data_IF_139692991720
#
_entry.id   IF_139692991720
#
_cell.length_a   1.000
_cell.length_b   1.000
_cell.length_c   1.000
_cell.angle_alpha   90.00
_cell.angle_beta   90.00
_cell.angle_gamma   90.00
#
_symmetry.space_group_name_H-M   'P 1'
#
loop_
_entity.id
_entity.type
_entity.pdbx_description
1 polymer ?
#
# COMPACT_ATOMS: atom_id res chain seq x y z
N UNK A 1 -19.05 16.38 -39.96
CA UNK A 1 -18.31 17.61 -39.84
C UNK A 1 -16.87 17.93 -40.34
N UNK A 2 -17.12 19.06 -41.65
CA UNK A 2 -14.93 19.11 -41.53
C UNK A 2 -14.88 20.65 -40.73
N UNK A 3 -14.19 19.77 -39.84
CA UNK A 3 -13.38 21.19 -39.13
C UNK A 3 -11.72 21.30 -39.35
N UNK A 4 -11.19 21.98 -40.20
CA UNK A 4 -9.48 22.23 -40.58
C UNK A 4 -9.27 23.13 -39.19
N UNK A 5 -8.34 22.30 -38.56
CA UNK A 5 -7.80 23.32 -37.31
C UNK A 5 -6.17 23.58 -37.87
N UNK A 6 -5.29 24.95 -37.83
CA UNK A 6 -4.03 25.10 -38.11
C UNK A 6 -3.94 24.26 -36.62
N UNK A 7 -2.72 23.95 -36.21
CA UNK A 7 -1.78 23.94 -34.91
C UNK A 7 -0.64 24.33 -35.18
N UNK A 8 0.12 25.18 -34.93
CA UNK A 8 1.66 25.37 -34.17
C UNK A 8 2.23 24.83 -33.08
N UNK A 9 2.97 23.46 -33.67
CA UNK A 9 3.49 22.83 -32.86
C UNK A 9 4.89 23.44 -32.54
N UNK A 10 5.14 23.97 -31.20
CA UNK A 10 6.37 24.21 -30.27
C UNK A 10 6.80 23.01 -29.93
N UNK A 11 8.15 22.33 -30.95
CA UNK A 11 8.80 21.42 -29.49
C UNK A 11 9.78 21.48 -29.25
N UNK A 12 9.52 21.65 -27.52
CA UNK A 12 10.79 21.74 -26.60
C UNK A 12 10.91 20.41 -26.52
N UNK A 13 12.29 19.90 -27.32
CA UNK A 13 12.40 18.80 -26.59
C UNK A 13 13.58 18.94 -25.80
N UNK A 14 13.19 18.02 -23.99
CA UNK A 14 13.96 18.44 -23.05
C UNK A 14 15.23 17.44 -23.62
N UNK A 15 16.06 17.26 -24.24
CA UNK A 15 17.53 16.31 -24.33
C UNK A 15 18.61 17.71 -24.31
N UNK A 16 19.92 17.65 -23.56
CA UNK A 16 20.72 18.29 -22.94
C UNK A 16 21.70 18.74 -24.14
N UNK A 17 21.85 19.65 -25.43
CA UNK A 17 22.19 19.80 -26.23
C UNK A 17 21.12 21.18 -26.94
N UNK A 18 21.75 22.66 -26.98
CA UNK A 18 21.01 24.09 -27.59
C UNK A 18 21.26 23.43 -29.20
N UNK A 19 19.66 23.30 -29.88
CA UNK A 19 19.73 23.85 -30.51
C UNK A 19 18.07 24.62 -31.12
N UNK A 20 18.34 25.39 -32.00
CA UNK A 20 16.67 26.46 -31.95
C UNK A 20 15.50 25.08 -32.46
N UNK A 21 14.17 25.59 -32.54
CA UNK A 21 12.86 25.05 -32.76
C UNK A 21 12.66 25.22 -34.18
N UNK A 22 12.65 23.97 -34.75
CA UNK A 22 12.16 24.19 -36.31
C UNK A 22 10.68 24.14 -36.45
N UNK A 23 9.54 24.80 -37.08
CA UNK A 23 8.11 24.97 -37.34
C UNK A 23 8.15 24.35 -38.72
N UNK A 24 7.32 22.63 -38.95
CA UNK A 24 6.77 22.55 -40.19
C UNK A 24 5.32 23.14 -40.20
N UNK A 25 4.78 22.94 -41.29
CA UNK A 25 3.40 24.07 -41.99
C UNK A 25 3.24 22.77 -42.79
N UNK A 26 2.33 21.86 -42.75
CA UNK A 26 1.60 21.00 -43.69
C UNK A 26 0.27 20.99 -43.29
N UNK A 27 -0.50 20.86 -44.81
CA UNK A 27 -2.61 20.55 -44.62
C UNK A 27 -2.32 19.06 -45.02
N UNK A 28 -3.07 18.15 -44.66
CA UNK A 28 -3.82 17.02 -44.84
C UNK A 28 -5.25 17.38 -44.86
N UNK A 29 -5.88 17.18 -45.59
CA UNK A 29 -7.45 16.57 -45.46
C UNK A 29 -7.15 15.43 -45.75
N UNK A 30 -7.91 14.61 -45.12
CA UNK A 30 -8.41 13.49 -44.37
C UNK A 30 -9.65 13.23 -43.36
N UNK A 31 -10.45 12.07 -44.12
CA UNK A 31 -11.72 11.04 -43.13
C UNK A 31 -11.44 10.11 -42.64
N UNK A 32 -11.12 9.50 -41.60
CA UNK A 32 -10.73 8.17 -40.87
C UNK A 32 -10.87 8.49 -39.46
N UNK A 33 -11.96 7.73 -39.22
CA UNK A 33 -11.90 7.79 -37.40
C UNK A 33 -11.12 6.98 -36.15
N UNK A 34 -11.00 7.24 -35.26
CA UNK A 34 -10.42 6.76 -33.71
C UNK A 34 -9.35 6.04 -33.81
N UNK A 35 -8.60 5.59 -34.54
CA UNK A 35 -7.18 4.94 -34.45
C UNK A 35 -5.95 5.91 -34.73
N UNK A 36 -6.21 7.44 -35.65
CA UNK A 36 -5.64 8.40 -35.42
C UNK A 36 -5.73 9.36 -34.32
N UNK A 37 -6.80 9.41 -33.56
CA UNK A 37 -6.92 9.75 -32.30
C UNK A 37 -6.18 9.35 -31.04
N UNK A 38 -6.21 7.89 -30.97
CA UNK A 38 -5.51 6.68 -30.58
C UNK A 38 -4.10 6.99 -30.45
N UNK A 39 -3.59 7.72 -31.54
CA UNK A 39 -1.97 7.70 -32.18
C UNK A 39 -1.81 8.97 -31.78
N UNK A 40 -2.42 10.06 -31.61
CA UNK A 40 -2.52 11.52 -31.41
C UNK A 40 -2.25 11.74 -29.84
N UNK A 41 -3.26 10.65 -29.01
CA UNK A 41 -3.02 10.23 -27.84
C UNK A 41 -1.99 9.45 -26.71
N UNK A 42 -1.38 8.83 -27.81
CA UNK A 42 -0.25 8.31 -27.43
C UNK A 42 1.22 8.91 -27.20
N UNK A 43 0.98 10.24 -27.90
CA UNK A 43 2.15 11.15 -27.57
C UNK A 43 1.98 11.90 -26.97
N UNK A 44 0.71 12.81 -26.61
CA UNK A 44 0.20 13.66 -25.32
C UNK A 44 0.94 13.12 -24.15
N UNK A 45 1.35 13.59 -23.53
CA UNK A 45 2.00 12.86 -21.81
C UNK A 45 0.50 13.56 -21.31
N UNK A 46 -0.22 12.87 -20.04
CA UNK A 46 -1.48 13.09 -18.94
C UNK A 46 -1.14 14.90 -18.55
N UNK A 47 -0.27 15.41 -19.04
CA UNK A 47 -0.26 16.78 -18.53
C UNK A 47 -1.14 18.29 -19.00
N UNK A 48 -1.62 17.89 -20.42
CA UNK A 48 -2.17 18.80 -20.57
C UNK A 48 -3.76 18.95 -20.25
N UNK A 49 -3.91 19.44 -18.22
CA UNK A 49 -5.35 19.61 -18.31
C UNK A 49 -6.01 20.10 -18.55
N UNK A 50 -5.95 21.26 -19.66
CA UNK A 50 -6.69 21.96 -20.30
C UNK A 50 -7.77 20.84 -21.50
N UNK A 51 -7.06 19.63 -21.82
CA UNK A 51 -8.19 19.13 -22.58
C UNK A 51 -9.44 18.62 -21.87
N UNK A 52 -9.13 17.89 -20.47
CA UNK A 52 -10.16 17.08 -19.33
C UNK A 52 -11.19 17.47 -19.81
N UNK A 53 -11.06 19.16 -20.04
CA UNK A 53 -11.75 20.42 -19.46
C UNK A 53 -12.97 20.00 -20.84
N UNK A 54 -12.76 19.71 -21.38
CA UNK A 54 -13.51 20.20 -23.32
C UNK A 54 -14.19 18.99 -23.42
N UNK A 55 -14.22 18.08 -23.35
CA UNK A 55 -15.06 16.67 -24.05
C UNK A 55 -15.15 15.56 -23.07
N UNK A 56 -16.44 15.18 -23.02
CA UNK A 56 -17.16 13.87 -21.83
C UNK A 56 -16.20 12.79 -22.93
N UNK A 57 -16.36 12.99 -23.80
CA UNK A 57 -15.93 11.70 -24.61
C UNK A 57 -14.66 11.23 -24.65
N UNK A 58 -14.15 12.41 -24.75
CA UNK A 58 -12.85 12.40 -24.76
C UNK A 58 -11.92 11.77 -22.94
N UNK A 59 -12.61 12.13 -21.97
CA UNK A 59 -12.64 11.33 -20.45
C UNK A 59 -13.01 10.19 -20.75
N UNK A 60 -14.77 9.66 -21.60
CA UNK A 60 -14.82 8.07 -21.57
C UNK A 60 -13.44 7.54 -22.67
N UNK A 61 -13.19 7.90 -23.72
CA UNK A 61 -12.28 7.27 -24.58
C UNK A 61 -10.98 6.96 -23.13
N UNK A 62 -10.28 8.01 -22.28
CA UNK A 62 -9.84 7.36 -21.65
C UNK A 62 -9.65 6.95 -20.49
N UNK A 63 -10.64 6.70 -20.63
CA UNK A 63 -11.35 5.44 -19.24
C UNK A 63 -11.68 4.04 -20.06
N UNK A 64 -11.06 4.34 -21.55
CA UNK A 64 -11.93 2.78 -22.00
C UNK A 64 -10.71 1.82 -21.85
N UNK A 65 -11.06 0.43 -21.71
CA UNK A 65 -10.55 -0.75 -21.83
C UNK A 65 -8.99 -0.65 -23.16
N UNK A 66 -9.99 -0.43 -24.22
CA UNK A 66 -9.12 -0.34 -25.16
C UNK A 66 -7.76 0.64 -24.95
N UNK A 67 -8.41 1.75 -24.59
CA UNK A 67 -6.80 2.71 -24.45
C UNK A 67 -6.57 1.94 -23.14
N UNK A 68 -6.48 1.37 -22.13
CA UNK A 68 -5.59 1.44 -20.74
C UNK A 68 -4.74 -0.11 -21.48
N UNK A 69 -5.21 -0.80 -22.17
CA UNK A 69 -4.61 -1.85 -23.32
C UNK A 69 -3.50 -1.16 -23.96
N UNK A 70 -3.96 -0.15 -24.60
CA UNK A 70 -2.74 -0.05 -25.37
C UNK A 70 -1.46 0.99 -24.97
N UNK A 71 -1.87 1.03 -23.87
CA UNK A 71 -1.35 2.16 -22.67
C UNK A 71 0.04 1.21 -21.83
N UNK A 72 -0.41 0.22 -21.56
CA UNK A 72 0.10 -0.91 -20.87
C UNK A 72 0.93 -1.49 -21.82
N UNK A 73 0.29 -1.66 -23.49
CA UNK A 73 1.56 -2.13 -24.33
C UNK A 73 2.41 -0.84 -24.81
N UNK A 74 2.73 0.33 -24.52
CA UNK A 74 3.29 1.55 -24.44
C UNK A 74 4.28 1.37 -23.02
N UNK A 75 4.42 0.35 -22.08
CA UNK A 75 5.27 0.36 -21.30
C UNK A 75 4.84 1.08 -19.90
N UNK A 76 3.40 1.97 -20.42
CA UNK A 76 3.31 3.16 -18.82
C UNK A 76 2.52 2.04 -17.95
N UNK A 77 3.23 1.92 -16.47
CA UNK A 77 2.97 1.15 -15.24
C UNK A 77 1.95 2.06 -14.59
N UNK A 78 0.35 2.26 -15.17
CA UNK A 78 -0.42 2.90 -13.99
C UNK A 78 -0.20 2.50 -12.47
N UNK A 79 0.11 3.05 -11.70
CA UNK A 79 0.20 3.10 -10.21
C UNK A 79 -1.43 3.48 -9.64
N UNK A 80 -2.02 2.31 -9.09
CA UNK A 80 -3.45 2.62 -8.51
C UNK A 80 -2.87 2.13 -6.83
N UNK A 81 -3.14 2.86 -5.99
CA UNK A 81 -3.49 2.62 -4.88
C UNK A 81 -5.09 1.91 -4.61
N UNK A 82 -4.41 0.84 -3.49
CA UNK A 82 -5.92 -0.10 -3.68
C UNK A 82 -5.73 0.01 -2.29
N UNK A 83 -6.98 0.66 -1.77
CA UNK A 83 -7.85 0.27 -0.30
C UNK A 83 -8.84 -0.58 -0.07
N UNK A 84 -8.58 -1.30 0.59
CA UNK A 84 -9.29 -2.49 1.37
C UNK A 84 -10.15 -1.63 2.42
N UNK A 85 -11.28 -1.98 2.24
CA UNK A 85 -12.31 -1.20 3.84
C UNK A 85 -13.34 -2.17 3.78
N UNK A 86 -13.46 -2.42 5.61
CA UNK A 86 -15.07 -3.40 5.77
C UNK A 86 -16.01 -2.42 6.53
N UNK A 87 -16.44 -1.17 6.22
CA UNK A 87 -17.30 -0.61 6.84
C UNK A 87 -18.51 -1.24 7.07
N UNK A 88 -19.18 -1.59 8.45
CA UNK A 88 -20.31 -2.35 8.51
C UNK A 88 -20.24 -3.68 7.97
N UNK A 89 -19.56 -4.09 8.24
CA UNK A 89 -18.83 -5.67 7.47
C UNK A 89 -19.37 -5.46 6.05
N UNK A 90 -18.87 -4.55 4.92
CA UNK A 90 -19.23 -4.93 3.94
C UNK A 90 -18.21 -4.58 3.37
N UNK A 91 -17.69 -5.59 2.40
CA UNK A 91 -16.04 -5.69 1.77
C UNK A 91 -16.29 -4.19 0.55
N UNK A 92 -15.69 -3.68 0.23
CA UNK A 92 -15.42 -2.51 -0.72
C UNK A 92 -14.25 -2.12 -0.95
N UNK A 93 -13.53 -2.59 -2.42
CA UNK A 93 -12.11 -2.14 -2.52
C UNK A 93 -12.26 -0.76 -3.68
N UNK A 94 -11.61 -0.05 -3.17
CA UNK A 94 -11.65 1.29 -4.06
C UNK A 94 -10.05 1.16 -4.12
N UNK A 95 -10.13 2.02 -5.91
CA UNK A 95 -8.99 2.48 -5.99
C UNK A 95 -8.97 3.62 -6.51
N UNK A 96 -7.80 4.59 -5.73
CA UNK A 96 -7.51 5.61 -6.41
C UNK A 96 -6.27 5.74 -7.68
N UNK A 97 -6.56 6.61 -8.03
CA UNK A 97 -5.18 7.23 -9.24
C UNK A 97 -5.09 8.61 -8.53
N UNK A 98 -3.74 8.77 -7.76
CA UNK A 98 -3.90 9.67 -7.20
C UNK A 98 -3.64 10.83 -7.71
N UNK A 99 -3.24 11.04 -9.24
CA UNK A 99 -3.24 11.95 -9.76
C UNK A 99 -4.69 12.58 -10.11
N UNK A 100 -5.79 11.90 -9.81
CA UNK A 100 -7.43 12.26 -10.02
C UNK A 100 -8.09 12.68 -8.79
N UNK A 101 -7.31 12.60 -7.89
CA UNK A 101 -7.68 12.70 -6.18
C UNK A 101 -8.94 12.29 -6.02
N UNK A 102 -9.81 11.27 -7.30
CA UNK A 102 -11.11 10.99 -6.28
C UNK A 102 -10.77 9.01 -6.34
N UNK A 103 -11.36 8.54 -5.22
CA UNK A 103 -11.57 7.23 -5.06
C UNK A 103 -12.76 6.80 -5.78
N UNK A 104 -12.25 6.10 -6.42
CA UNK A 104 -13.53 5.32 -7.47
C UNK A 104 -13.45 3.49 -7.05
N UNK A 105 -14.79 2.97 -6.88
CA UNK A 105 -14.78 1.89 -6.91
C UNK A 105 -14.21 0.91 -8.13
N UNK A 106 -13.18 0.10 -7.34
CA UNK A 106 -12.34 -0.57 -8.75
C UNK A 106 -13.21 -1.86 -8.83
N UNK A 107 -13.83 -2.48 -8.00
CA UNK A 107 -14.91 -3.78 -8.44
C UNK A 107 -16.34 -4.17 -7.18
N UNK A 108 -17.11 -4.74 -8.02
CA UNK A 108 -18.47 -4.84 -7.28
C UNK A 108 -17.68 -6.58 -6.69
N UNK A 109 -17.03 -7.18 -7.08
CA UNK A 109 -16.82 -8.35 -7.36
C UNK A 109 -16.39 -9.13 -5.23
N UNK A 110 -16.71 -9.80 -4.79
CA UNK A 110 -16.28 -10.37 -3.66
C UNK A 110 -15.45 -10.78 -3.65
N UNK A 111 -14.56 -10.89 -2.74
CA UNK A 111 -13.79 -12.52 -2.81
C UNK A 111 -14.44 -13.77 -2.84
N UNK A 112 -13.75 -14.78 -2.45
CA UNK A 112 -14.55 -16.09 -2.53
C UNK A 112 -15.18 -16.23 -1.38
N UNK A 113 -14.59 -15.72 -0.40
CA UNK A 113 -15.63 -15.27 1.47
C UNK A 113 -15.37 -14.35 1.41
N UNK A 114 -15.58 -14.21 3.06
CA UNK A 114 -15.21 -12.58 3.68
C UNK A 114 -13.99 -12.71 3.58
N UNK A 115 -13.54 -11.25 4.00
CA UNK A 115 -12.14 -10.86 3.96
C UNK A 115 -12.50 -11.04 5.54
N UNK A 116 -11.14 -11.59 6.93
CA UNK A 116 -10.96 -12.11 7.59
C UNK A 116 -10.47 -10.65 8.39
N UNK A 117 -11.04 -10.59 9.47
CA UNK A 117 -10.17 -9.49 10.35
C UNK A 117 -9.26 -9.55 10.82
N UNK A 118 -8.25 -8.36 10.82
CA UNK A 118 -6.53 -8.50 11.40
C UNK A 118 -5.94 -9.72 10.55
N UNK A 119 -6.53 -9.94 8.83
CA UNK A 119 -5.94 -10.72 8.08
C UNK A 119 -4.48 -9.67 7.49
N UNK A 120 -3.29 -10.56 7.30
CA UNK A 120 -2.30 -9.68 6.46
C UNK A 120 -2.52 -8.96 5.49
N UNK A 121 -2.01 -8.22 4.92
CA UNK A 121 -1.94 -7.78 3.45
C UNK A 121 -0.69 -7.83 2.88
N UNK A 122 -0.41 -8.25 1.86
CA UNK A 122 1.28 -8.06 1.05
C UNK A 122 0.97 -7.58 -0.56
N UNK A 123 1.41 -7.08 -0.98
CA UNK A 123 1.56 -7.11 -2.01
C UNK A 123 2.53 -7.49 -3.00
N UNK A 124 2.43 -8.70 -3.58
CA UNK A 124 3.49 -9.24 -4.65
C UNK A 124 3.30 -9.84 -5.55
N UNK A 125 4.32 -9.98 -6.43
CA UNK A 125 3.94 -9.88 -8.25
C UNK A 125 2.56 -9.14 -8.90
N UNK A 126 2.74 -7.57 -8.70
CA UNK A 126 1.52 -6.86 -8.64
C UNK A 126 0.43 -6.99 -7.82
N UNK A 127 0.10 -8.28 -7.11
CA UNK A 127 -1.23 -9.08 -6.66
C UNK A 127 -1.11 -8.48 -5.33
N UNK A 128 -2.75 -8.46 -4.81
CA UNK A 128 -2.76 -8.02 -3.54
C UNK A 128 -2.90 -9.74 -2.93
N UNK A 129 -2.11 -10.13 -2.00
CA UNK A 129 -2.43 -11.10 -1.18
C UNK A 129 -3.15 -10.66 0.48
N UNK A 130 -4.75 -11.50 1.22
CA UNK A 130 -5.13 -11.32 1.91
C UNK A 130 -4.55 -12.69 2.97
N UNK A 131 -3.86 -12.68 3.87
CA UNK A 131 -3.44 -13.69 4.51
C UNK A 131 -3.82 -13.99 6.12
N UNK A 132 -4.19 -14.92 6.35
CA UNK A 132 -5.15 -15.72 7.34
C UNK A 132 -6.09 -14.83 7.72
N UNK A 133 -5.94 -13.90 9.46
CA UNK A 133 -7.05 -13.41 9.88
C UNK A 133 -8.44 -14.52 10.61
N UNK A 134 -9.23 -13.60 11.55
CA UNK A 134 -10.21 -14.22 11.69
C UNK A 134 -11.75 -14.35 11.40
N UNK A 135 -12.10 -15.01 10.81
CA UNK A 135 -13.39 -15.30 10.23
C UNK A 135 -14.71 -15.30 11.04
N UNK A 136 -15.20 -13.87 10.68
CA UNK A 136 -16.37 -13.69 11.29
C UNK A 136 -17.65 -14.39 10.89
N UNK A 137 -17.25 -15.16 9.86
CA UNK A 137 -18.98 -15.78 9.39
C UNK A 137 -19.19 -16.79 10.11
N UNK A 138 -17.92 -17.84 10.98
CA UNK A 138 -18.54 -18.35 11.84
C UNK A 138 -18.40 -17.77 13.82
N UNK A 139 -19.10 -17.89 13.99
CA UNK A 139 -19.92 -17.60 15.92
C UNK A 139 -19.33 -19.02 16.86
N UNK A 140 -18.44 -18.76 17.40
CA UNK A 140 -17.67 -17.35 17.41
C UNK A 140 -16.56 -17.32 16.15
N UNK A 141 -15.98 -16.42 16.33
CA UNK A 141 -15.02 -16.06 15.62
C UNK A 141 -13.49 -17.04 15.28
N UNK A 142 -13.33 -17.14 14.28
CA UNK A 142 -11.86 -18.66 14.20
C UNK A 142 -11.48 -18.25 13.36
N UNK A 143 -10.12 -18.26 13.77
CA UNK A 143 -8.76 -17.94 13.21
C UNK A 143 -8.39 -18.89 11.76
N UNK A 144 -8.11 -18.36 10.60
CA UNK A 144 -7.79 -19.02 9.30
C UNK A 144 -6.43 -19.04 8.88
N UNK A 145 -5.99 -20.09 8.30
CA UNK A 145 -4.93 -20.10 7.55
C UNK A 145 -5.14 -19.96 5.97
N UNK A 146 -6.22 -19.15 5.94
CA UNK A 146 -6.42 -19.39 4.34
C UNK A 146 -5.86 -17.60 3.74
N UNK A 147 -5.51 -17.73 2.34
CA UNK A 147 -5.17 -16.61 1.52
C UNK A 147 -6.25 -16.81 0.55
N UNK A 148 -5.89 -15.59 0.00
CA UNK A 148 -7.15 -14.87 -0.94
C UNK A 148 -6.20 -13.83 -1.74
N UNK A 149 -6.32 -13.87 -3.09
CA UNK A 149 -5.17 -13.30 -3.95
C UNK A 149 -6.38 -12.90 -4.64
N UNK A 150 -5.90 -11.28 -4.85
CA UNK A 150 -6.67 -10.45 -5.75
C UNK A 150 -5.81 -10.22 -7.19
N UNK A 151 -6.22 -10.26 -8.12
CA UNK A 151 -5.49 -9.77 -9.28
C UNK A 151 -5.99 -8.98 -10.44
N UNK A 152 -5.36 -7.33 -10.08
CA UNK A 152 -5.84 -6.60 -10.36
C UNK A 152 -6.03 -6.17 -12.04
N UNK A 153 -5.24 -7.15 -12.94
CA UNK A 153 -4.89 -7.23 -14.37
C UNK A 153 -6.26 -8.23 -15.21
N UNK A 154 -6.88 -8.91 -14.30
CA UNK A 154 -7.50 -9.54 -14.60
C UNK A 154 -8.99 -8.96 -13.92
N UNK A 155 -9.38 -8.11 -12.77
CA UNK A 155 -10.20 -7.95 -11.75
C UNK A 155 -10.93 -9.27 -11.11
N UNK A 156 -10.08 -10.13 -10.77
CA UNK A 156 -10.58 -11.49 -9.68
C UNK A 156 -9.95 -11.54 -8.70
N UNK A 157 -11.01 -12.53 -7.53
CA UNK A 157 -10.02 -13.04 -6.71
C UNK A 157 -9.94 -14.24 -6.87
N UNK A 158 -9.02 -14.97 -6.44
CA UNK A 158 -8.85 -16.28 -6.58
C UNK A 158 -8.22 -16.80 -5.41
N UNK A 159 -8.83 -18.03 -4.59
CA UNK A 159 -8.10 -18.72 -3.90
C UNK A 159 -6.73 -19.35 -3.92
N UNK A 160 -5.79 -18.72 -2.92
CA UNK A 160 -4.40 -19.23 -3.02
C UNK A 160 -3.77 -20.61 -2.26
N UNK A 161 -3.01 -21.49 -1.89
CA UNK A 161 -2.62 -22.01 -1.31
C UNK A 161 -2.64 -21.82 0.00
N UNK A 162 -3.25 -22.26 1.16
CA UNK A 162 -3.18 -21.86 2.01
C UNK A 162 -1.96 -22.41 3.35
N UNK A 163 -1.68 -21.31 4.46
CA UNK A 163 -0.64 -21.63 5.37
C UNK A 163 -0.97 -22.97 6.02
N UNK A 164 0.57 -23.02 6.83
CA UNK A 164 0.64 -24.97 7.07
C UNK A 164 0.16 -24.35 9.18
N UNK A 165 -0.49 -22.88 9.26
CA UNK A 165 -0.26 -23.06 10.86
C UNK A 165 -1.44 -21.31 10.39
N UNK A 166 -2.59 -21.53 11.13
CA UNK A 166 -3.57 -20.59 10.91
C UNK A 166 -3.28 -19.23 11.69
N UNK A 167 -3.09 -18.11 11.50
CA UNK A 167 -2.31 -17.04 12.26
C UNK A 167 -3.56 -15.72 12.26
N UNK A 168 -3.78 -15.04 13.06
CA UNK A 168 -4.16 -13.47 12.45
C UNK A 168 -3.51 -12.56 13.61
N UNK A 169 -3.34 -10.91 13.36
CA UNK A 169 -2.54 -10.27 13.95
C UNK A 169 -1.17 -10.34 13.41
N UNK A 170 -0.55 -10.98 12.33
CA UNK A 170 0.39 -11.66 11.99
C UNK A 170 0.82 -10.34 11.34
N UNK A 171 2.51 -9.83 10.85
CA UNK A 171 3.03 -9.51 9.67
C UNK A 171 3.21 -10.17 8.62
N UNK A 172 3.47 -9.25 7.53
CA UNK A 172 3.94 -9.73 6.49
C UNK A 172 4.60 -8.98 5.77
N UNK A 173 5.33 -9.50 4.65
CA UNK A 173 6.19 -8.56 3.03
C UNK A 173 6.57 -9.57 2.53
N UNK A 174 6.67 -8.77 0.97
CA UNK A 174 7.40 -9.65 0.19
C UNK A 174 8.93 -9.25 0.27
N UNK A 175 9.56 -10.24 0.44
CA UNK A 175 11.47 -10.14 0.84
C UNK A 175 11.94 -11.40 -0.57
N UNK A 176 12.09 -10.14 -1.56
CA UNK A 176 12.95 -10.74 -3.01
C UNK A 176 12.07 -11.13 -3.88
N UNK A 177 11.90 -12.47 -3.80
CA UNK A 177 10.77 -12.88 -5.22
C UNK A 177 10.14 -13.84 -4.23
N UNK A 178 10.22 -13.78 -2.54
CA UNK A 178 9.24 -14.74 -1.84
C UNK A 178 7.90 -13.62 -1.07
N UNK A 179 7.32 -14.61 -0.20
CA UNK A 179 6.53 -13.84 0.92
C UNK A 179 6.74 -14.40 1.86
N UNK A 180 7.25 -13.54 3.37
CA UNK A 180 6.66 -14.37 4.86
C UNK A 180 6.06 -13.80 5.54
N UNK A 181 5.36 -14.37 5.76
CA UNK A 181 4.09 -13.83 6.89
C UNK A 181 4.63 -14.35 8.63
N UNK A 182 4.64 -13.92 9.29
CA UNK A 182 5.46 -13.94 10.69
C UNK A 182 4.12 -14.01 11.95
N UNK A 183 4.26 -14.44 12.93
CA UNK A 183 3.69 -14.41 14.45
C UNK A 183 2.43 -14.16 14.12
N UNK A 184 1.52 -13.72 15.18
CA UNK A 184 0.27 -12.96 15.54
C UNK A 184 -0.11 -14.41 16.06
N UNK A 185 -1.31 -14.53 16.37
CA UNK A 185 -2.20 -15.56 17.51
C UNK A 185 -3.46 -16.08 16.71
N UNK A 186 -3.34 -17.23 17.22
CA UNK A 186 -5.25 -18.37 17.67
C UNK A 186 -5.60 -17.77 17.68
N UNK A 187 -6.96 -17.27 18.24
CA UNK A 187 -8.17 -17.29 18.69
C UNK A 187 -8.54 -18.53 18.93
N UNK A 188 -8.90 -19.71 18.71
CA UNK A 188 -9.21 -21.20 18.91
C UNK A 188 -8.56 -21.46 19.35
N UNK A 189 -7.08 -21.61 19.78
CA UNK A 189 -6.01 -21.44 21.27
C UNK A 189 -6.28 -20.85 22.14
N UNK A 190 -6.80 -20.43 22.67
CA UNK A 190 -7.01 -19.48 23.90
C UNK A 190 -6.07 -18.05 23.38
N UNK A 191 -6.04 -17.62 22.56
CA UNK A 191 -5.41 -16.72 22.02
C UNK A 191 -3.89 -17.10 21.71
N UNK A 192 -3.25 -18.10 21.35
CA UNK A 192 -1.96 -18.87 21.85
C UNK A 192 -1.02 -18.16 20.77
N UNK A 193 -0.07 -17.37 21.20
CA UNK A 193 0.88 -16.39 20.66
C UNK A 193 1.06 -17.51 19.75
N UNK A 194 1.49 -17.35 17.88
CA UNK A 194 1.98 -17.88 17.07
C UNK A 194 3.51 -17.83 17.04
N UNK A 195 4.42 -18.66 17.29
CA UNK A 195 5.83 -18.26 17.17
C UNK A 195 6.72 -18.25 15.87
N UNK A 196 5.92 -18.89 15.07
CA UNK A 196 6.62 -19.58 14.08
C UNK A 196 6.58 -18.48 12.57
N UNK A 197 7.21 -18.72 11.59
CA UNK A 197 7.32 -18.01 9.94
C UNK A 197 7.02 -18.65 9.44
N UNK A 198 5.97 -18.50 8.71
CA UNK A 198 6.02 -19.27 6.71
C UNK A 198 6.19 -18.38 6.07
N UNK A 199 7.30 -19.31 4.74
CA UNK A 199 7.80 -18.57 3.60
C UNK A 199 7.02 -19.04 2.56
N UNK A 200 6.42 -18.29 1.95
CA UNK A 200 5.66 -18.33 0.20
C UNK A 200 6.68 -18.34 -0.39
N UNK A 201 7.08 -19.74 -1.35
CA UNK A 201 8.38 -19.55 -2.48
C UNK A 201 7.49 -19.52 -3.48
N UNK A 202 8.10 -18.37 -4.59
CA UNK A 202 7.67 -18.34 -5.66
C UNK A 202 8.15 -19.53 -6.65
N UNK A 203 9.30 -20.25 -6.41
CA UNK A 203 9.80 -21.54 -7.04
C UNK A 203 8.54 -22.82 -7.02
N UNK A 204 8.23 -22.59 -6.17
CA UNK A 204 7.64 -23.73 -5.73
C UNK A 204 5.96 -23.65 -5.52
N UNK A 205 5.49 -22.29 -5.81
CA UNK A 205 4.16 -22.16 -5.15
C UNK A 205 3.71 -22.73 -4.25
N UNK A 206 4.41 -22.90 -3.06
CA UNK A 206 3.80 -23.51 -1.89
C UNK A 206 4.42 -22.42 -0.85
N UNK A 207 3.72 -22.23 0.18
CA UNK A 207 3.99 -21.89 1.65
C UNK A 207 4.93 -23.22 3.01
N UNK A 208 6.06 -22.99 3.17
CA UNK A 208 7.07 -23.63 3.75
C UNK A 208 6.95 -23.13 5.22
N UNK A 209 6.85 -23.80 6.35
CA UNK A 209 7.18 -23.38 7.78
C UNK A 209 9.09 -23.00 7.72
N UNK A 210 9.39 -21.62 8.09
CA UNK A 210 10.41 -21.27 8.53
C UNK A 210 11.32 -22.10 9.60
N UNK A 211 12.57 -22.46 9.09
CA UNK A 211 13.13 -23.29 10.04
C UNK A 211 13.78 -22.62 11.25
N UNK A 212 13.22 -21.32 11.92
CA UNK A 212 13.54 -20.99 12.85
C UNK A 212 12.62 -20.09 13.46
N UNK A 213 11.86 -20.21 14.56
CA UNK A 213 11.13 -19.78 15.28
C UNK A 213 11.37 -18.27 15.72
N UNK A 214 10.27 -17.17 15.80
CA UNK A 214 10.55 -15.66 15.77
C UNK A 214 11.14 -15.83 17.55
N UNK A 215 12.21 -14.72 17.97
CA UNK A 215 12.73 -13.98 19.33
C UNK A 215 11.37 -13.78 20.02
N UNK A 216 10.20 -13.67 19.89
CA UNK A 216 8.65 -13.08 20.09
C UNK A 216 7.82 -13.28 19.26
N UNK A 217 6.73 -13.23 19.68
CA UNK A 217 5.59 -13.80 18.98
C UNK A 217 4.86 -12.84 17.85
N UNK A 218 5.37 -11.84 18.09
CA UNK A 218 5.04 -10.65 16.83
C UNK A 218 3.62 -10.16 16.75
N UNK A 219 2.72 -10.17 17.77
CA UNK A 219 1.21 -9.24 17.67
C UNK A 219 0.89 -8.70 17.78
N UNK A 220 -0.04 -7.94 16.71
CA UNK A 220 -0.08 -6.84 16.14
C UNK A 220 0.71 -6.20 16.04
N UNK A 221 2.16 -6.61 15.62
CA UNK A 221 3.13 -5.80 15.32
C UNK A 221 3.17 -4.93 14.16
N UNK A 222 4.35 -4.42 13.54
CA UNK A 222 4.79 -3.80 12.06
C UNK A 222 5.71 -4.34 11.38
N UNK A 223 5.78 -4.54 9.98
CA UNK A 223 6.99 -5.17 9.60
C UNK A 223 7.27 -4.31 8.15
N UNK A 224 8.40 -4.17 8.08
CA UNK A 224 8.81 -3.59 6.59
C UNK A 224 10.26 -4.77 5.95
N UNK A 225 10.48 -4.59 4.87
CA UNK A 225 11.64 -4.81 4.19
C UNK A 225 12.90 -3.72 4.60
N UNK A 226 13.80 -4.12 4.96
CA UNK A 226 15.12 -2.91 4.86
C UNK A 226 15.98 -3.81 4.43
N UNK A 227 16.87 -3.36 3.03
CA UNK A 227 18.04 -3.57 2.76
C UNK A 227 18.21 -5.54 2.65
N UNK A 228 16.65 -5.73 2.43
CA UNK A 228 16.59 -7.06 1.85
C UNK A 228 16.19 -7.83 2.93
N UNK A 229 16.63 -7.31 4.27
CA UNK A 229 16.27 -7.91 4.89
C UNK A 229 14.68 -8.03 6.02
N UNK A 230 14.01 -8.58 6.46
CA UNK A 230 12.20 -8.25 7.10
C UNK A 230 13.04 -8.20 8.65
N UNK A 231 12.02 -6.72 9.10
CA UNK A 231 12.57 -6.12 10.17
C UNK A 231 11.13 -6.04 10.50
N UNK A 232 10.75 -6.97 11.92
CA UNK A 232 9.68 -6.70 12.57
C UNK A 232 9.66 -6.00 13.83
N UNK A 233 8.90 -5.15 14.35
CA UNK A 233 8.83 -4.02 15.52
C UNK A 233 8.14 -3.95 16.30
N UNK A 234 7.70 -4.05 17.45
CA UNK A 234 6.73 -3.23 18.17
C UNK A 234 5.97 -4.85 18.68
N UNK A 235 4.43 -4.60 18.91
CA UNK A 235 3.86 -5.70 19.27
C UNK A 235 3.23 -5.56 20.65
N UNK A 236 1.52 -6.22 20.98
CA UNK A 236 1.44 -6.32 22.27
C UNK A 236 2.64 -6.85 22.93
N UNK A 237 2.66 -6.24 24.18
CA UNK A 237 3.87 -6.33 25.19
C UNK A 237 5.14 -6.39 24.65
N UNK A 238 5.20 -6.26 23.75
CA UNK A 238 6.85 -6.24 23.15
C UNK A 238 7.21 -4.81 22.63
N UNK A 239 8.34 -4.06 23.14
CA UNK A 239 9.36 -2.77 22.35
C UNK A 239 10.51 -3.08 21.73
N UNK A 240 9.97 -4.53 21.18
CA UNK A 240 11.63 -5.70 20.69
C UNK A 240 11.61 -5.10 19.35
N UNK A 241 12.27 -4.92 18.44
CA UNK A 241 12.68 -5.21 17.37
C UNK A 241 13.94 -5.97 16.30
N UNK A 242 13.36 -7.10 15.96
CA UNK A 242 13.53 -8.79 15.81
C UNK A 242 13.91 -8.49 14.28
N UNK A 243 15.04 -9.36 13.48
CA UNK A 243 15.57 -9.11 12.59
C UNK A 243 15.48 -10.46 11.49
N UNK A 244 15.19 -10.79 10.29
CA UNK A 244 15.66 -12.14 9.61
C UNK A 244 16.80 -11.88 8.66
N UNK A 245 18.05 -12.10 8.62
CA UNK A 245 19.00 -11.90 7.78
C UNK A 245 18.69 -12.77 7.03
N UNK A 246 18.22 -14.00 6.58
CA UNK A 246 18.21 -14.91 5.93
C UNK A 246 18.65 -16.16 6.56
N UNK A 247 19.06 -15.98 7.63
CA UNK A 247 19.65 -17.50 8.20
C UNK A 247 19.04 -17.48 9.60
N UNK A 248 18.84 -16.65 10.43
CA UNK A 248 18.15 -16.31 12.09
C UNK A 248 17.62 -14.89 11.79
N UNK A 249 17.29 -15.07 13.05
CA UNK A 249 16.37 -14.02 13.97
C UNK A 249 17.18 -13.62 14.89
N UNK A 250 17.49 -11.91 14.91
CA UNK A 250 18.79 -11.75 16.05
C UNK A 250 17.45 -10.09 16.19
N UNK A 251 17.87 -9.84 17.72
CA UNK A 251 17.35 -8.79 17.86
C UNK A 251 18.65 -7.38 17.14
N UNK A 252 17.82 -5.83 17.28
CA UNK A 252 18.23 -5.16 17.34
C UNK A 252 18.19 -3.76 18.19
N UNK A 253 18.16 -2.54 18.19
CA UNK A 253 17.98 -1.76 19.34
C UNK A 253 16.42 -1.43 19.64
N UNK A 254 16.11 -1.93 21.23
CA UNK A 254 14.80 -1.86 21.43
C UNK A 254 13.79 -0.12 21.31
N UNK A 255 12.44 -0.85 20.71
CA UNK A 255 12.14 1.57 20.87
C UNK A 255 11.83 1.61 21.97
N UNK A 256 12.15 3.17 22.07
CA UNK A 256 12.23 4.25 23.34
C UNK A 256 10.57 4.31 23.85
N UNK A 257 9.96 3.43 23.65
CA UNK A 257 8.72 2.92 24.40
C UNK A 257 8.35 1.82 25.04
N UNK A 258 7.19 1.33 25.67
CA UNK A 258 7.63 0.01 26.80
C UNK A 258 6.58 -0.60 25.46
N UNK A 259 5.76 -0.42 24.79
CA UNK A 259 4.82 -0.90 24.28
C UNK A 259 4.61 0.16 23.10
N UNK A 260 4.33 -0.71 21.73
CA UNK A 260 3.33 -0.21 20.71
C UNK A 260 2.92 -1.39 19.46
N UNK A 261 1.71 -1.14 19.43
CA UNK A 261 1.27 -2.03 18.74
C UNK A 261 0.08 -0.86 17.44
N UNK A 262 -0.51 -2.22 16.39
CA UNK A 262 -1.21 -1.40 15.12
C UNK A 262 -0.35 -0.18 14.81
N UNK A 263 0.71 0.41 14.86
CA UNK A 263 1.66 0.81 14.15
C UNK A 263 1.14 0.97 12.30
N UNK A 264 1.30 2.66 11.64
CA UNK A 264 1.42 1.77 10.50
C UNK A 264 3.36 1.54 10.06
N UNK A 265 3.99 0.95 9.17
CA UNK A 265 5.23 0.71 8.92
C UNK A 265 5.60 0.81 7.74
N UNK A 266 6.66 1.77 7.40
CA UNK A 266 7.23 1.57 5.93
C UNK A 266 8.52 1.77 6.24
N UNK A 267 9.73 1.67 4.83
CA UNK A 267 10.95 1.67 4.71
C UNK A 267 10.65 2.60 3.65
N UNK A 268 11.35 3.84 4.14
CA UNK A 268 11.92 5.10 3.47
C UNK A 268 13.52 5.60 3.80
N UNK A 269 13.97 5.70 2.67
CA UNK A 269 15.39 6.19 2.87
C UNK A 269 16.47 5.35 3.38
N UNK A 270 15.93 4.02 3.43
CA UNK A 270 17.06 3.40 3.92
C UNK A 270 16.85 3.13 5.53
N UNK A 271 15.71 3.68 5.93
CA UNK A 271 15.39 3.53 7.15
C UNK A 271 14.01 3.19 7.83
N UNK A 272 13.79 2.81 8.85
CA UNK A 272 12.13 1.90 8.76
C UNK A 272 11.28 3.15 9.56
N UNK A 273 10.02 3.32 9.48
CA UNK A 273 9.50 4.21 10.24
C UNK A 273 7.96 3.35 10.66
N UNK A 274 8.14 3.77 12.09
CA UNK A 274 6.32 3.38 12.71
C UNK A 274 5.80 4.75 12.90
N UNK A 275 4.71 4.79 12.48
CA UNK A 275 3.46 5.82 12.66
C UNK A 275 2.40 5.66 12.88
N UNK A 276 2.44 6.47 14.31
CA UNK A 276 0.95 6.49 15.03
C UNK A 276 0.83 4.95 16.04
N UNK A 277 -0.07 3.99 15.88
CA UNK A 277 -0.30 2.86 17.22
C UNK A 277 -1.19 3.48 18.23
N UNK A 278 -1.14 1.93 19.02
CA UNK A 278 -1.09 2.10 20.83
C UNK A 278 -0.10 2.48 21.17
N UNK A 279 0.50 3.04 22.27
CA UNK A 279 1.48 3.16 22.71
C UNK A 279 1.12 3.26 24.42
N UNK A 280 2.05 2.46 24.79
CA UNK A 280 2.30 2.80 26.32
C UNK A 280 3.57 3.43 26.70
N UNK A 281 3.60 4.72 26.99
CA UNK A 281 4.91 4.88 27.04
C UNK A 281 6.07 4.71 28.50
N UNK A 282 6.98 5.07 28.42
CA UNK A 282 8.36 4.68 29.73
C UNK A 282 7.79 4.96 30.42
N UNK A 283 7.57 4.27 32.23
CA UNK A 283 7.10 4.95 33.23
C UNK A 283 5.75 5.72 33.42
N UNK A 284 5.15 5.23 32.88
CA UNK A 284 3.32 5.97 32.77
C UNK A 284 2.40 4.69 33.49
N UNK A 285 1.07 5.05 33.57
CA UNK A 285 0.16 3.70 33.78
C UNK A 285 0.01 2.86 32.56
N UNK A 286 -0.52 1.64 32.71
CA UNK A 286 -0.53 0.47 32.11
C UNK A 286 -1.43 0.25 30.92
N UNK A 287 -2.06 2.05 30.65
CA UNK A 287 -3.36 2.01 29.95
C UNK A 287 -2.75 2.73 28.65
N UNK A 288 -2.85 1.77 27.35
CA UNK A 288 -2.57 2.24 26.05
C UNK A 288 -3.16 3.61 25.95
N UNK A 289 -2.38 4.14 25.17
CA UNK A 289 -2.71 5.65 24.45
C UNK A 289 -2.71 5.39 22.85
N UNK A 290 -3.45 6.24 22.19
CA UNK A 290 -3.51 6.41 20.64
C UNK A 290 -2.46 7.43 20.60
N UNK A 291 -1.35 7.33 19.38
CA UNK A 291 -0.30 7.91 19.46
C UNK A 291 0.02 8.48 18.22
N UNK A 292 0.11 10.03 18.19
CA UNK A 292 0.79 10.43 17.26
C UNK A 292 2.08 10.52 16.84
N UNK A 293 2.76 9.97 17.40
CA UNK A 293 4.53 9.75 17.39
C UNK A 293 4.70 8.91 15.95
N UNK A 294 5.90 9.34 15.94
CA UNK A 294 6.71 8.69 14.26
C UNK A 294 7.87 8.56 15.21
N UNK A 295 8.47 6.86 14.61
CA UNK A 295 9.78 6.66 15.62
C UNK A 295 10.45 6.26 14.02
N UNK A 296 11.54 6.96 14.00
CA UNK A 296 12.41 6.55 12.80
C UNK A 296 13.80 5.43 13.59
N UNK A 297 13.88 4.30 12.64
CA UNK A 297 14.93 3.37 12.99
C UNK A 297 16.14 3.72 11.55
N UNK A 298 17.02 4.14 12.48
CA UNK A 298 18.46 3.94 11.39
C UNK A 298 19.16 2.79 11.71
N UNK A 299 19.45 1.22 10.68
CA UNK A 299 19.80 0.48 10.63
C UNK A 299 21.67 0.65 10.47
N UNK A 300 22.24 1.76 10.52
CA UNK A 300 23.72 1.59 10.18
C UNK A 300 23.96 2.19 11.30
N UNK A 301 23.50 3.30 12.74
CA UNK A 301 23.50 3.81 13.85
C UNK A 301 23.17 2.56 14.89
N UNK A 302 21.95 1.67 14.32
CA UNK A 302 21.53 1.14 15.15
C UNK A 302 20.62 1.82 16.78
N UNK A 303 19.58 2.79 16.17
CA UNK A 303 19.16 3.61 17.06
C UNK A 303 18.11 3.87 16.49
N UNK A 304 16.72 4.65 17.01
CA UNK A 304 15.80 5.09 17.02
C UNK A 304 16.06 6.76 17.48
N UNK A 305 14.68 7.46 16.46
CA UNK A 305 15.04 8.91 16.53
C UNK A 305 13.36 9.36 16.16
N UNK A 306 12.93 10.08 17.22
CA UNK A 306 11.40 10.83 16.66
C UNK A 306 11.60 11.74 15.54
N UNK A 307 10.13 11.22 14.36
CA UNK A 307 10.47 11.83 13.21
C UNK A 307 9.01 13.30 13.63
N UNK A 308 8.67 13.54 12.08
CA UNK A 308 7.56 14.54 12.53
C UNK A 308 5.92 13.95 12.85
N UNK A 309 5.63 14.28 14.17
CA UNK A 309 4.39 13.96 14.61
C UNK A 309 3.43 14.10 14.01
N UNK A 310 2.46 13.32 13.77
CA UNK A 310 1.04 13.01 12.86
C UNK A 310 0.56 14.48 13.95
N UNK A 311 -0.77 15.32 12.68
CA UNK A 311 -1.61 16.16 13.89
C UNK A 311 -2.58 15.68 14.30
N UNK A 312 -3.04 13.99 14.29
CA UNK A 312 -4.29 13.66 15.12
C UNK A 312 -3.44 12.45 15.57
N UNK A 313 -3.02 11.55 16.71
CA UNK A 313 -2.82 10.55 16.65
C UNK A 313 -4.04 9.25 16.20
N UNK A 314 -3.43 8.41 15.41
CA UNK A 314 -4.20 7.26 15.32
C UNK A 314 -3.69 5.88 15.19
N UNK A 315 -4.31 4.99 15.14
CA UNK A 315 -4.26 3.71 15.35
C UNK A 315 -4.72 2.75 14.04
N UNK A 316 -4.16 1.04 13.66
CA UNK A 316 -4.53 0.86 12.86
C UNK A 316 -4.62 1.78 11.61
N UNK A 317 -3.75 2.16 10.56
CA UNK A 317 -3.29 3.08 9.96
C UNK A 317 -2.60 2.45 8.82
N UNK A 318 -2.48 2.45 7.49
CA UNK A 318 -1.94 2.31 6.60
C UNK A 318 -1.41 3.39 5.81
N UNK A 319 0.34 2.45 5.13
CA UNK A 319 0.54 3.71 4.90
C UNK A 319 1.84 3.14 3.56
N UNK A 320 1.64 4.03 2.38
CA UNK A 320 2.41 3.89 1.05
C UNK A 320 2.90 5.10 0.75
N UNK A 321 4.49 5.06 -0.23
CA UNK A 321 5.46 5.83 -1.03
C UNK A 321 4.73 5.49 -2.27
N UNK A 322 3.72 7.26 -3.09
CA UNK A 322 3.29 7.27 -4.12
C UNK A 322 3.99 8.08 -4.50
N UNK A 323 4.12 8.31 -5.81
CA UNK A 323 5.50 9.25 -6.31
C UNK A 323 6.30 10.47 -5.72
N UNK A 324 6.87 9.54 -4.52
CA UNK A 324 7.63 10.49 -3.44
C UNK A 324 7.23 10.92 -2.80
N UNK A 325 6.03 10.65 -2.64
CA UNK A 325 5.11 11.07 -0.94
C UNK A 325 4.59 10.41 0.11
N UNK A 326 4.69 10.12 1.30
CA UNK A 326 4.46 9.20 1.87
C UNK A 326 2.65 9.60 2.60
N UNK A 327 2.05 8.98 1.94
CA UNK A 327 1.27 9.62 2.24
C UNK A 327 0.30 8.10 3.25
N UNK A 328 -0.32 8.46 4.18
CA UNK A 328 -1.26 7.67 5.12
C UNK A 328 -3.23 8.13 5.02
N UNK A 329 -3.60 6.41 5.29
CA UNK A 329 -4.88 6.09 5.11
C UNK A 329 -5.61 5.59 6.56
N UNK A 330 -6.96 5.91 6.37
CA UNK A 330 -7.70 5.23 7.50
C UNK A 330 -6.76 5.58 8.76
N UNK A 331 -7.54 4.10 9.79
CA UNK A 331 -7.08 4.13 10.60
C UNK A 331 -8.15 4.87 11.97
N UNK A 332 -8.30 4.80 13.24
CA UNK A 332 -9.14 4.94 14.12
C UNK A 332 -8.24 6.15 15.18
N UNK A 333 -9.12 7.06 15.26
CA UNK A 333 -8.78 8.43 16.26
C UNK A 333 -9.80 8.61 17.36
N UNK A 334 -9.40 9.59 18.12
CA UNK A 334 -10.19 9.93 19.52
C UNK A 334 -12.00 10.37 19.48
N UNK A 335 -11.85 10.68 18.26
CA UNK A 335 -13.35 11.17 17.86
C UNK A 335 -13.94 9.89 17.16
N UNK A 336 -13.89 8.96 16.51
CA UNK A 336 -14.36 8.24 15.37
C UNK A 336 -16.22 8.23 15.25
N UNK A 337 -16.94 8.78 14.96
CA UNK A 337 -18.21 8.20 14.03
C UNK A 337 -17.74 8.33 12.34
N UNK A 338 -16.75 8.89 12.13
CA UNK A 338 -16.07 8.97 10.60
C UNK A 338 -14.28 8.26 10.37
N UNK A 339 -14.20 7.58 9.37
CA UNK A 339 -12.96 7.21 8.81
C UNK A 339 -12.11 8.90 8.53
N UNK A 340 -10.88 8.64 9.19
CA UNK A 340 -10.11 9.94 9.72
C UNK A 340 -9.75 10.29 7.89
N UNK A 341 -9.64 11.62 7.94
CA UNK A 341 -8.80 12.26 6.52
C UNK A 341 -7.29 11.88 6.04
N UNK A 342 -7.22 11.41 4.61
CA UNK A 342 -5.87 10.95 4.80
C UNK A 342 -4.68 12.08 4.87
N UNK A 343 -3.58 11.44 4.71
CA UNK A 343 -2.46 12.37 5.54
C UNK A 343 -1.89 12.24 4.25
N UNK A 344 -0.62 13.29 4.32
CA UNK A 344 0.56 12.98 3.04
C UNK A 344 1.45 14.15 3.49
N UNK A 345 2.56 13.69 3.70
CA UNK A 345 3.76 13.62 4.23
C UNK A 345 4.82 15.16 2.98
N UNK A 346 4.85 16.22 3.05
CA UNK A 346 5.19 17.15 2.50
C UNK A 346 6.45 17.89 3.20
N UNK A 347 7.97 17.95 2.81
CA UNK A 347 8.55 18.77 3.51
C UNK A 347 8.79 18.61 5.56
N UNK A 348 8.73 17.32 5.63
CA UNK A 348 8.78 17.04 6.65
C UNK A 348 7.55 17.20 7.68
N UNK A 349 6.29 17.65 7.48
CA UNK A 349 5.04 17.47 7.87
C UNK A 349 4.30 17.38 7.29
N UNK A 350 3.22 16.52 8.38
CA UNK A 350 1.85 15.80 7.57
C UNK A 350 1.06 16.97 7.50
N UNK A 351 0.25 16.80 6.15
CA UNK A 351 -0.39 17.81 5.64
C UNK A 351 -2.07 17.07 4.94
N UNK A 352 -3.45 17.24 5.22
CA UNK A 352 -4.56 16.74 4.84
C UNK A 352 -4.64 16.37 3.25
N UNK A 353 -4.39 15.36 2.88
CA UNK A 353 -4.40 15.26 0.95
C UNK A 353 -5.57 16.28 0.29
N UNK A 354 -6.74 16.53 1.28
CA UNK A 354 -7.53 17.65 0.76
C UNK A 354 -7.00 18.90 0.48
N UNK A 355 -6.33 19.17 1.41
CA UNK A 355 -5.13 20.34 1.06
C UNK A 355 -4.26 20.97 0.54
N UNK A 356 -3.91 19.78 -0.63
CA UNK A 356 -3.15 19.74 -1.69
C UNK A 356 -3.78 20.08 -2.90
N UNK A 357 -3.74 20.90 -3.71
CA UNK A 357 -4.85 21.48 -4.67
C UNK A 357 -3.77 21.18 -6.21
N UNK A 358 -2.89 20.74 -6.04
CA UNK A 358 -1.85 20.38 -7.07
C UNK A 358 -1.04 18.99 -7.20
N UNK A 359 -1.93 18.14 -7.48
CA UNK A 359 -1.62 16.82 -8.85
C UNK A 359 -1.96 17.16 -10.09
N UNK A 360 -2.07 18.44 -10.56
CA UNK A 360 -2.21 19.03 -11.84
C UNK A 360 -1.49 19.02 -12.93
#
# INVERSE_FOLDING_TARGET
MRVVVNYYVIVKKLILFKMRPIVFSHQIEMNIGDVLLQFVLMYLPWNETSIKCVSRRFCEIMASPEYLAAFKMCGYAERVVILLSLPNNRFNMYACRVLAGNWQRYTRRKPPHQIPVGACQVVHDNELMVIGGADRDSCPPRTTDRVDKFCPGTNKWIEHCTLKERRQNCVGCSVGHDVIVAGGTDLDIFNKPVKTAEIFRSSTGKWEIMPKELLNPSIMSAACVLNGQLYIAAGLYYNKLQVWDGTKWYYKADLPVSELYSAACIAIDGRMWLIGGMVVPEGRTLIPEISSTVLIYDPEKNTWKYGPELPEPRYSCNVVIFNGYLIMFGGHGFSSRNEPEPLMLIDGRWSKLSTYKSLD
#
